data_IF_212428911989
#
_entry.id   IF_212428911989
#
_cell.length_a   1.000
_cell.length_b   1.000
_cell.length_c   1.000
_cell.angle_alpha   90.00
_cell.angle_beta   90.00
_cell.angle_gamma   90.00
#
_symmetry.space_group_name_H-M   'P 1'
#
loop_
_entity.id
_entity.type
_entity.pdbx_description
1 polymer ?
#
# COMPACT_ATOMS: atom_id res chain seq x y z
N UNK A 1 -7.70 -7.45 30.69
CA UNK A 1 -6.65 -8.17 30.04
C UNK A 1 -6.02 -7.17 28.87
N UNK A 2 -4.17 -6.66 28.77
CA UNK A 2 -4.17 -5.90 27.77
C UNK A 2 -3.63 -6.86 26.00
N UNK A 3 -4.21 -6.24 25.31
CA UNK A 3 -3.76 -7.38 23.85
C UNK A 3 -2.22 -7.04 23.87
N UNK A 4 -1.61 -8.13 23.35
CA UNK A 4 -0.73 -8.23 22.85
C UNK A 4 0.01 -7.77 21.22
N UNK A 5 -1.14 -7.35 20.56
CA UNK A 5 -0.85 -7.33 19.24
C UNK A 5 -2.57 -6.57 18.41
N UNK A 6 -3.08 -5.26 18.25
CA UNK A 6 -4.00 -4.62 17.82
C UNK A 6 -3.81 -4.72 15.94
N UNK A 7 -5.17 -5.62 15.48
CA UNK A 7 -5.16 -5.63 13.89
C UNK A 7 -6.11 -5.14 13.77
N UNK A 8 -5.97 -3.95 12.66
CA UNK A 8 -7.28 -3.06 12.48
C UNK A 8 -7.51 -2.77 10.85
N UNK A 9 -8.19 -2.17 10.15
CA UNK A 9 -8.74 -2.04 8.60
C UNK A 9 -7.44 -0.84 8.38
N UNK A 10 -7.11 -0.67 7.53
CA UNK A 10 -5.74 0.60 7.53
C UNK A 10 -6.34 1.77 7.02
N UNK A 11 -8.11 1.96 6.69
CA UNK A 11 -8.55 3.35 6.64
C UNK A 11 -8.44 4.09 7.88
N UNK A 12 -8.71 3.08 9.07
CA UNK A 12 -9.09 3.27 10.61
C UNK A 12 -7.29 3.71 11.67
N UNK A 13 -6.38 3.60 11.03
CA UNK A 13 -4.98 3.57 11.24
C UNK A 13 -4.70 4.85 11.98
N UNK A 14 -5.33 6.13 11.23
CA UNK A 14 -4.73 7.50 11.97
C UNK A 14 -5.36 7.28 13.61
N UNK A 15 -7.03 7.18 13.38
CA UNK A 15 -8.02 7.24 14.69
C UNK A 15 -7.25 6.32 15.61
N UNK A 16 -6.88 5.37 15.62
CA UNK A 16 -6.75 3.92 16.22
C UNK A 16 -5.51 4.05 17.29
N UNK A 17 -4.11 4.58 16.18
CA UNK A 17 -3.40 4.83 16.35
C UNK A 17 -2.51 5.75 17.36
N UNK A 18 -3.86 6.86 17.64
CA UNK A 18 -3.90 7.92 18.52
C UNK A 18 -4.75 7.72 19.80
N UNK A 19 -5.21 6.67 19.47
CA UNK A 19 -6.25 5.82 21.03
C UNK A 19 -5.46 4.82 21.68
N UNK A 20 -4.42 4.22 20.87
CA UNK A 20 -3.70 3.12 21.35
C UNK A 20 -2.51 3.09 21.89
N UNK A 21 -2.43 3.23 23.14
CA UNK A 21 -1.12 2.88 23.88
C UNK A 21 -0.05 2.67 23.14
N UNK A 22 1.48 3.32 23.49
CA UNK A 22 2.57 3.02 22.31
C UNK A 22 2.95 2.03 22.33
N UNK A 23 2.74 0.97 23.98
CA UNK A 23 3.30 -0.20 24.35
C UNK A 23 2.60 -1.43 23.71
N UNK A 24 1.44 -0.95 23.23
CA UNK A 24 0.56 -1.82 22.23
C UNK A 24 1.09 -2.20 21.12
N UNK A 25 1.87 -2.98 19.82
CA UNK A 25 1.85 -3.36 18.34
C UNK A 25 0.76 -2.97 18.12
N UNK A 26 0.50 -2.38 16.71
CA UNK A 26 -0.28 -2.20 16.26
C UNK A 26 0.14 -2.50 14.57
N UNK A 27 -0.85 -3.75 13.79
CA UNK A 27 -0.61 -3.07 12.41
C UNK A 27 -1.61 -3.34 11.70
N UNK A 28 -1.70 -3.97 10.36
CA UNK A 28 -2.65 -4.24 9.52
C UNK A 28 -3.66 -5.10 8.70
N UNK A 29 -4.61 -5.78 8.22
CA UNK A 29 -4.83 -6.85 7.03
C UNK A 29 -4.05 -6.81 5.94
N UNK A 30 -3.87 -5.34 5.79
CA UNK A 30 -3.05 -4.93 4.03
C UNK A 30 -1.78 -5.55 4.50
N UNK A 31 -1.15 -5.31 5.47
CA UNK A 31 0.07 -5.13 5.81
C UNK A 31 0.78 -6.96 6.35
N UNK A 32 -0.18 -7.07 7.01
CA UNK A 32 -0.15 -8.78 7.24
C UNK A 32 -0.27 -10.17 5.71
N UNK A 33 -1.32 -9.81 4.59
CA UNK A 33 -1.33 -9.51 4.01
C UNK A 33 -0.11 -9.63 2.85
N UNK A 34 0.31 -8.48 3.11
CA UNK A 34 2.03 -7.85 2.05
C UNK A 34 3.13 -8.75 2.48
N UNK A 35 2.26 -9.80 3.58
CA UNK A 35 3.94 -10.25 4.61
C UNK A 35 3.50 -12.17 4.43
N UNK A 36 2.63 -12.74 4.44
CA UNK A 36 1.60 -13.60 3.91
C UNK A 36 2.22 -14.20 2.28
N UNK A 37 1.88 -13.16 1.52
CA UNK A 37 1.28 -13.57 -0.10
C UNK A 37 2.03 -12.49 -0.92
N UNK A 38 2.36 -11.14 -0.27
CA UNK A 38 2.97 -10.00 -1.07
C UNK A 38 4.37 -10.48 -0.79
N UNK A 39 5.00 -9.42 -0.99
CA UNK A 39 6.22 -9.04 -0.43
C UNK A 39 6.08 -7.57 0.38
N UNK A 40 6.64 -7.74 1.51
CA UNK A 40 6.49 -6.73 2.86
C UNK A 40 7.31 -6.07 2.48
N UNK A 41 8.98 -6.34 2.28
CA UNK A 41 9.83 -5.37 2.30
C UNK A 41 9.61 -4.41 1.31
N UNK A 42 9.15 -5.01 -0.38
CA UNK A 42 9.09 -4.09 -1.57
C UNK A 42 8.29 -3.14 -1.65
N UNK A 43 6.86 -3.58 -0.92
CA UNK A 43 5.85 -2.51 -0.46
C UNK A 43 6.26 -1.54 0.61
N UNK A 44 7.18 -1.57 1.81
CA UNK A 44 7.95 -0.62 2.47
C UNK A 44 8.72 0.53 1.73
N UNK A 45 9.43 -0.33 0.44
CA UNK A 45 10.62 0.58 -0.10
C UNK A 45 9.59 1.34 -1.17
N UNK A 46 8.73 0.66 -2.07
CA UNK A 46 7.68 1.39 -2.30
C UNK A 46 6.74 2.30 -2.24
N UNK A 47 6.60 2.59 -1.12
CA UNK A 47 5.60 3.62 -0.18
C UNK A 47 6.50 4.79 -0.39
N UNK A 48 7.87 4.70 -0.11
CA UNK A 48 8.96 5.59 -0.26
C UNK A 48 9.12 6.62 -1.25
N UNK A 49 8.06 5.86 -2.27
CA UNK A 49 8.61 6.44 -3.92
C UNK A 49 7.43 8.03 -4.15
N UNK A 50 6.70 7.74 -2.64
CA UNK A 50 5.31 8.72 -3.13
C UNK A 50 6.06 10.17 -3.36
N UNK A 51 7.29 10.01 -2.48
CA UNK A 51 7.48 11.50 -2.62
C UNK A 51 8.63 11.83 -3.31
N UNK A 52 9.07 11.04 -3.97
CA UNK A 52 9.56 11.51 -5.71
C UNK A 52 8.87 11.97 -6.47
N UNK A 53 7.26 11.54 -6.50
CA UNK A 53 6.40 12.14 -7.31
C UNK A 53 6.36 13.23 -7.61
N UNK A 54 6.06 13.87 -9.14
CA UNK A 54 6.59 15.03 -9.51
C UNK A 54 4.63 15.63 -10.11
N UNK A 55 4.65 16.48 -10.79
CA UNK A 55 3.43 16.46 -11.57
C UNK A 55 3.70 16.19 -13.27
N UNK A 56 2.68 15.11 -13.52
CA UNK A 56 2.24 15.00 -14.85
C UNK A 56 3.13 12.99 -14.99
N UNK A 57 3.37 12.52 -13.56
CA UNK A 57 3.63 11.16 -13.08
C UNK A 57 2.60 10.66 -13.55
N UNK A 58 2.52 9.73 -13.64
CA UNK A 58 1.71 8.26 -13.40
C UNK A 58 1.88 6.89 -13.43
N UNK A 59 0.30 6.96 -11.72
CA UNK A 59 0.67 6.07 -10.69
C UNK A 59 -0.95 5.12 -11.38
N UNK A 60 -0.39 3.72 -11.76
CA UNK A 60 -1.09 2.48 -12.09
C UNK A 60 -1.35 2.46 -10.23
N UNK A 61 -3.26 2.25 -9.94
CA UNK A 61 -3.56 1.81 -8.95
C UNK A 61 -4.87 0.38 -9.08
N UNK A 62 -4.03 -0.63 -8.57
CA UNK A 62 -4.03 -2.39 -9.45
C UNK A 62 -5.13 -2.76 -7.87
N UNK A 63 -6.69 -3.76 -8.46
CA UNK A 63 -7.67 -3.94 -7.20
C UNK A 63 -7.33 -5.71 -7.96
N UNK A 64 -7.15 -6.07 -7.03
CA UNK A 64 -7.43 -7.70 -6.69
C UNK A 64 -9.11 -8.57 -7.04
N UNK A 65 -9.86 -7.63 -7.15
CA UNK A 65 -11.27 -7.98 -7.72
C UNK A 65 -12.14 -6.53 -7.73
N UNK A 66 -13.13 -7.62 -8.30
CA UNK A 66 -14.34 -6.74 -9.24
C UNK A 66 -15.83 -6.36 -8.32
N UNK A 67 -15.22 -5.87 -6.89
CA UNK A 67 -16.71 -5.51 -5.96
C UNK A 67 -17.02 -4.53 -6.30
N UNK A 68 -18.22 -4.34 -5.56
CA UNK A 68 -19.15 -3.08 -6.34
C UNK A 68 -18.40 -1.78 -5.03
N UNK A 69 -17.91 -0.82 -6.02
CA UNK A 69 -17.57 0.63 -5.77
C UNK A 69 -18.43 1.45 -4.81
N UNK A 70 -18.07 1.92 -4.12
CA UNK A 70 -18.73 3.08 -3.22
C UNK A 70 -18.19 4.18 -3.88
N UNK A 71 -19.18 5.95 -3.64
CA UNK A 71 -18.45 6.36 -4.13
C UNK A 71 -17.61 7.27 -3.02
N UNK A 72 -17.01 6.43 -2.02
CA UNK A 72 -15.84 6.58 -0.73
C UNK A 72 -14.95 5.58 -1.13
N UNK A 73 -14.64 5.14 -2.55
CA UNK A 73 -13.91 3.85 -2.57
C UNK A 73 -12.01 4.16 -2.21
N UNK A 74 -11.61 3.67 -1.57
CA UNK A 74 -10.17 3.75 -1.32
C UNK A 74 -9.46 4.23 -2.32
N UNK A 75 -9.32 3.07 -3.67
CA UNK A 75 -8.51 2.85 -4.34
C UNK A 75 -8.17 4.01 -5.71
N UNK A 76 -10.25 4.46 -5.88
CA UNK A 76 -10.69 5.48 -6.94
C UNK A 76 -10.44 6.51 -6.76
N UNK A 77 -11.09 6.96 -5.35
CA UNK A 77 -10.97 8.47 -4.42
C UNK A 77 -10.22 8.82 -3.71
N UNK A 78 -10.54 7.70 -2.36
CA UNK A 78 -9.79 8.27 -1.44
C UNK A 78 -7.96 8.40 -1.47
N UNK A 79 -7.01 7.72 -1.99
CA UNK A 79 -5.62 7.58 -2.20
C UNK A 79 -5.24 8.47 -3.38
N UNK A 80 -6.40 8.57 -4.23
CA UNK A 80 -5.69 9.79 -5.36
C UNK A 80 -5.72 11.09 -4.37
N UNK A 81 -6.91 11.03 -4.01
CA UNK A 81 -6.56 12.73 -3.04
C UNK A 81 -5.79 12.89 -1.96
N UNK A 82 -5.48 11.30 -1.49
CA UNK A 82 -4.38 11.82 -0.22
C UNK A 82 -3.01 11.84 -0.85
N UNK A 83 -2.74 11.33 -2.14
CA UNK A 83 -1.41 11.22 -2.80
C UNK A 83 -1.33 12.50 -3.07
N UNK A 84 -2.43 13.52 -3.88
CA UNK A 84 -2.23 14.89 -4.87
C UNK A 84 -2.44 15.83 -2.80
N UNK A 85 -3.26 15.89 -2.23
CA UNK A 85 -2.48 16.06 -0.82
C UNK A 85 -1.42 16.51 -0.26
N UNK A 86 -0.72 15.08 -0.90
CA UNK A 86 0.22 14.91 0.39
C UNK A 86 1.73 15.67 -0.47
N UNK A 87 1.61 15.51 -1.88
CA UNK A 87 2.70 16.24 -2.77
C UNK A 87 2.07 17.53 -3.06
N UNK A 88 0.99 18.25 -3.19
CA UNK A 88 0.64 19.32 -3.44
C UNK A 88 0.68 19.77 -4.71
N UNK A 89 0.60 18.64 -5.65
CA UNK A 89 0.78 19.09 -7.09
C UNK A 89 -0.33 17.48 -7.91
N UNK A 90 -0.15 17.96 -9.27
CA UNK A 90 -1.45 17.28 -9.67
C UNK A 90 -0.64 15.34 -10.34
N UNK A 91 -1.68 14.74 -10.35
CA UNK A 91 -0.47 13.25 -10.57
C UNK A 91 -1.99 12.55 -11.23
N UNK A 92 -1.01 11.92 -12.49
CA UNK A 92 -2.33 10.55 -13.22
C UNK A 92 -2.14 9.75 -12.60
N UNK A 93 -3.59 9.04 -12.78
CA UNK A 93 -4.03 7.47 -12.13
C UNK A 93 -4.79 7.10 -12.92
N UNK A 94 -4.36 5.88 -13.49
CA UNK A 94 -4.53 4.52 -14.28
C UNK A 94 -5.35 3.50 -13.19
N UNK A 95 -6.24 2.78 -13.06
CA UNK A 95 -6.82 2.19 -12.74
C UNK A 95 -7.24 0.81 -13.08
N UNK A 96 -7.03 -0.06 -12.87
CA UNK A 96 -7.00 -1.79 -13.20
C UNK A 96 -8.29 -2.53 -12.18
N UNK A 97 -8.43 -3.43 -12.49
CA UNK A 97 -9.81 -4.28 -11.31
C UNK A 97 -9.54 -5.64 -11.33
N UNK A 98 -10.36 -6.78 -11.01
CA UNK A 98 -9.84 -8.33 -11.20
C UNK A 98 -8.96 -8.62 -12.05
N UNK A 99 -8.93 -9.46 -13.17
CA UNK A 99 -7.60 -9.71 -13.76
C UNK A 99 -6.72 -9.48 -14.54
N UNK A 100 -7.44 -7.79 -14.55
CA UNK A 100 -6.36 -6.73 -15.49
C UNK A 100 -5.74 -6.15 -14.60
N UNK A 101 -3.87 -6.54 -15.61
CA UNK A 101 -2.61 -5.95 -14.93
C UNK A 101 -2.32 -6.21 -15.89
N UNK A 102 -1.84 -4.58 -16.81
CA UNK A 102 -0.89 -4.60 -17.75
C UNK A 102 0.15 -5.43 -17.52
N UNK A 103 1.07 -5.96 -18.82
CA UNK A 103 2.38 -6.60 -18.99
C UNK A 103 3.00 -5.41 -19.29
N UNK A 104 3.08 -4.13 -19.82
CA UNK A 104 4.18 -2.90 -20.02
C UNK A 104 3.27 -1.95 -18.90
N UNK A 105 4.30 -2.00 -17.69
CA UNK A 105 4.51 -0.77 -17.07
C UNK A 105 5.58 0.54 -16.70
N UNK A 106 6.18 0.48 -18.52
CA UNK A 106 6.86 1.38 -18.29
C UNK A 106 6.47 3.10 -18.25
N UNK A 107 5.19 3.14 -18.65
CA UNK A 107 4.90 4.33 -18.43
C UNK A 107 4.14 5.01 -16.65
N UNK A 108 4.16 4.09 -16.01
CA UNK A 108 3.80 3.90 -14.55
C UNK A 108 5.63 4.75 -13.78
N UNK A 109 4.98 5.58 -12.74
CA UNK A 109 5.90 6.01 -12.00
C UNK A 109 6.34 4.83 -10.68
N UNK A 110 5.54 4.54 -10.30
CA UNK A 110 4.91 3.25 -9.39
C UNK A 110 3.82 2.69 -9.44
N UNK A 111 3.17 1.62 -8.98
CA UNK A 111 1.97 0.77 -8.53
C UNK A 111 1.42 0.40 -7.55
N UNK A 112 0.30 0.90 -7.62
CA UNK A 112 -0.46 0.46 -5.92
C UNK A 112 -1.43 0.23 -5.95
N UNK A 113 -1.03 -1.52 -5.26
CA UNK A 113 -2.17 -2.52 -5.22
C UNK A 113 -3.11 -2.25 -4.30
N UNK A 114 -4.22 -2.66 -4.15
CA UNK A 114 -4.86 -3.62 -2.98
C UNK A 114 -4.61 -4.39 -2.43
N UNK A 115 -4.92 -4.85 -1.00
CA UNK A 115 -4.46 -6.26 -0.16
C UNK A 115 -4.07 -7.10 -0.89
N UNK A 116 -5.29 -7.42 -1.89
CA UNK A 116 -4.93 -8.62 -2.74
C UNK A 116 -6.04 -10.08 -1.93
N UNK A 117 -6.51 -9.69 -0.92
CA UNK A 117 -7.43 -10.64 -0.31
C UNK A 117 -8.12 -12.01 -1.53
N UNK A 118 -8.67 -11.10 -2.34
CA UNK A 118 -9.31 -12.61 -3.62
C UNK A 118 -8.02 -12.88 -4.05
N UNK A 119 -7.10 -12.51 -4.41
CA UNK A 119 -5.85 -12.85 -5.40
C UNK A 119 -5.51 -14.76 -4.70
N UNK A 120 -5.07 -15.26 -5.79
CA UNK A 120 -4.12 -16.04 -5.49
C UNK A 120 -2.93 -15.90 -5.05
N UNK A 121 -1.64 -16.75 -4.25
CA UNK A 121 -0.06 -16.20 -4.29
C UNK A 121 0.72 -16.09 -5.31
N UNK A 122 0.02 -17.04 -6.21
CA UNK A 122 0.90 -17.25 -7.72
C UNK A 122 0.42 -15.61 -8.25
N UNK A 123 -1.02 -15.60 -8.29
CA UNK A 123 -1.31 -14.28 -9.15
C UNK A 123 -0.59 -12.87 -8.29
N UNK A 124 -0.74 -12.83 -7.13
CA UNK A 124 0.01 -11.65 -6.19
C UNK A 124 2.00 -12.03 -6.25
N UNK A 125 2.28 -13.18 -6.57
CA UNK A 125 3.78 -12.87 -7.02
C UNK A 125 3.87 -12.21 -8.55
N UNK A 126 3.15 -13.30 -9.21
CA UNK A 126 3.26 -12.67 -11.04
C UNK A 126 2.97 -11.00 -10.98
N UNK A 127 1.70 -10.35 -10.72
CA UNK A 127 2.16 -8.99 -10.55
C UNK A 127 3.26 -8.37 -9.81
N UNK A 128 3.88 -9.01 -8.71
CA UNK A 128 5.38 -7.98 -7.98
C UNK A 128 6.07 -8.46 -9.06
N UNK A 129 6.57 -9.75 -9.55
CA UNK A 129 7.36 -9.55 -10.34
C UNK A 129 7.32 -9.08 -11.58
N UNK A 130 6.41 -8.56 -12.66
CA UNK A 130 5.87 -8.08 -13.45
C UNK A 130 6.58 -6.46 -13.21
N UNK A 131 6.12 -5.83 -11.87
CA UNK A 131 6.52 -5.02 -11.87
C UNK A 131 8.07 -4.66 -11.52
N UNK A 132 8.77 -5.91 -10.88
CA UNK A 132 10.36 -5.42 -10.35
C UNK A 132 10.96 -5.94 -11.86
N UNK A 133 10.55 -6.79 -12.54
CA UNK A 133 11.21 -6.93 -14.05
C UNK A 133 10.96 -5.73 -15.06
N UNK A 134 10.03 -4.59 -14.70
CA UNK A 134 10.27 -3.31 -15.41
C UNK A 134 10.58 -2.50 -14.48
N UNK A 135 11.63 -2.92 -13.55
CA UNK A 135 12.08 -1.69 -12.15
C UNK A 135 10.94 -0.52 -11.87
N UNK A 136 9.59 -0.58 -11.87
CA UNK A 136 8.49 -0.02 -11.19
C UNK A 136 8.48 -0.57 -9.81
N UNK A 137 9.05 0.51 -9.30
CA UNK A 137 7.97 0.04 -7.61
C UNK A 137 6.69 -0.34 -7.64
N UNK A 138 6.67 -1.13 -6.20
CA UNK A 138 4.90 -0.99 -5.67
C UNK A 138 4.89 -1.54 -4.77
N UNK A 139 3.89 -0.69 -4.38
CA UNK A 139 3.21 -0.93 -2.81
C UNK A 139 1.93 -1.26 -2.58
N UNK A 140 1.23 -1.54 -1.11
CA UNK A 140 -0.06 -1.73 -1.54
C UNK A 140 -0.53 -0.89 -0.14
N UNK A 141 -2.05 -0.77 -0.54
CA UNK A 141 -3.07 0.47 0.04
C UNK A 141 -2.51 0.21 1.74
N UNK A 142 -2.51 -0.51 2.49
CA UNK A 142 -2.06 -0.24 4.06
C UNK A 142 -0.86 0.44 4.43
N UNK A 143 0.24 -0.48 3.59
CA UNK A 143 1.42 -0.20 3.49
C UNK A 143 1.40 1.80 3.64
N UNK A 144 1.10 1.88 2.05
CA UNK A 144 1.14 3.59 1.71
C UNK A 144 0.19 4.44 2.54
N UNK A 145 -0.86 3.84 3.10
CA UNK A 145 -2.16 4.35 3.50
C UNK A 145 -1.26 4.52 5.18
N UNK A 146 -0.37 3.56 5.74
CA UNK A 146 0.84 3.79 6.76
C UNK A 146 1.51 4.99 6.79
N UNK A 147 2.40 4.84 5.40
CA UNK A 147 3.16 6.12 5.35
C UNK A 147 3.16 7.44 5.07
N UNK A 148 1.72 7.76 4.64
CA UNK A 148 0.89 9.10 4.55
C UNK A 148 1.07 9.43 5.74
N UNK A 149 0.78 8.75 7.09
CA UNK A 149 0.07 9.53 7.91
C UNK A 149 0.77 9.00 8.92
N UNK A 150 2.28 9.23 8.92
CA UNK A 150 3.46 8.78 9.54
C UNK A 150 3.64 7.73 10.64
N UNK A 151 3.01 6.32 10.03
CA UNK A 151 2.73 5.68 11.39
C UNK A 151 3.17 4.28 11.20
N UNK A 152 4.10 4.14 9.63
CA UNK A 152 4.33 3.00 8.72
C UNK A 152 5.42 2.33 10.02
N UNK A 153 6.59 2.89 10.54
CA UNK A 153 7.17 2.21 11.65
C UNK A 153 6.75 1.75 12.49
N UNK A 154 5.88 2.60 13.08
CA UNK A 154 4.98 1.61 13.97
C UNK A 154 4.20 0.74 13.56
N UNK A 155 3.58 0.63 12.25
CA UNK A 155 2.98 -0.80 12.29
C UNK A 155 3.35 -2.02 11.46
N UNK A 156 4.69 -1.63 11.46
CA UNK A 156 6.11 -2.67 11.72
C UNK A 156 6.56 -2.88 12.13
N UNK A 157 6.18 -3.05 13.90
CA UNK A 157 6.95 -3.41 14.92
C UNK A 157 6.75 -4.94 15.41
N UNK A 158 5.42 -5.41 14.76
CA UNK A 158 5.55 -7.06 14.60
C UNK A 158 6.73 -7.75 13.57
N UNK A 159 7.58 -6.88 12.74
CA UNK A 159 8.41 -6.83 11.84
C UNK A 159 9.35 -6.63 11.96
N UNK A 160 10.48 -6.73 12.93
CA UNK A 160 11.58 -5.57 13.15
C UNK A 160 12.78 -6.14 11.98
N UNK A 161 12.69 -7.00 11.58
CA UNK A 161 13.67 -6.87 10.39
C UNK A 161 13.22 -6.67 8.84
N UNK A 162 11.96 -6.13 8.99
CA UNK A 162 11.60 -5.13 7.90
C UNK A 162 11.15 -3.43 8.50
N UNK A 163 10.86 -3.46 9.46
CA UNK A 163 11.08 -2.37 10.02
C UNK A 163 12.37 -1.52 9.79
N UNK A 164 13.58 -2.45 10.07
CA UNK A 164 14.79 -1.57 9.78
C UNK A 164 15.45 -0.90 8.38
N UNK A 165 14.68 -1.60 6.82
CA UNK A 165 14.56 -0.73 5.60
C UNK A 165 14.15 0.41 5.92
N UNK A 166 13.63 1.42 6.95
CA UNK A 166 13.20 2.54 6.61
C UNK A 166 14.18 3.47 7.35
N UNK A 167 15.43 2.79 7.67
CA UNK A 167 16.40 3.67 8.36
C UNK A 167 17.28 3.27 7.73
N UNK A 168 17.61 3.08 6.22
CA UNK A 168 18.34 3.39 5.42
C UNK A 168 18.35 4.53 4.49
#
# INVERSE_FOLDING_TARGET
DKPRLVITDSQVFGIVSKMLPNDIPLTSFSILMARYKGNLPLAVEGAAVVDTLKKGDKILIAEGCTHHKSCEDIGTVKIPSWIRKHIGDDIDFSFTSGNEFPEDLKEYKMVIHCGGCMLTEREMKYRIRTCKDAGVPITNYGTLISYLNGILKRTLEPFPEIAAILEK
#
